data_IF_210475005671
#
_entry.id   IF_210475005671
#
_cell.length_a   1.000
_cell.length_b   1.000
_cell.length_c   1.000
_cell.angle_alpha   90.00
_cell.angle_beta   90.00
_cell.angle_gamma   90.00
#
_symmetry.space_group_name_H-M   'P 1'
#
loop_
_entity.id
_entity.type
_entity.pdbx_description
1 polymer ?
#
# COMPACT_ATOMS: atom_id res chain seq x y z
N UNK A 1 32.79 -46.82 -3.24
CA UNK A 1 31.66 -46.69 -3.02
C UNK A 1 31.75 -45.21 -2.46
N UNK A 2 32.25 -43.95 -3.12
CA UNK A 2 31.95 -43.80 -4.85
C UNK A 2 30.55 -43.06 -4.55
N UNK A 3 29.97 -42.09 -4.65
CA UNK A 3 28.53 -41.39 -5.21
C UNK A 3 27.18 -41.54 -4.39
N UNK A 4 27.39 -41.70 -3.67
CA UNK A 4 25.87 -40.70 -2.74
C UNK A 4 25.59 -38.70 -2.42
N UNK A 5 26.71 -38.47 -2.94
CA UNK A 5 27.02 -37.10 -2.30
C UNK A 5 26.55 -35.82 -3.36
N UNK A 6 26.42 -36.24 -5.06
CA UNK A 6 26.88 -35.35 -6.05
C UNK A 6 24.92 -34.95 -6.59
N UNK A 7 23.99 -36.08 -5.66
CA UNK A 7 22.83 -35.98 -6.26
C UNK A 7 21.58 -36.19 -5.04
N UNK A 8 21.56 -34.85 -4.38
CA UNK A 8 20.35 -34.98 -3.40
C UNK A 8 19.49 -33.67 -3.50
N UNK A 9 20.14 -32.18 -3.97
CA UNK A 9 19.26 -31.04 -4.06
C UNK A 9 20.39 -30.29 -5.12
N UNK A 10 20.75 -30.08 -6.03
CA UNK A 10 21.29 -28.46 -6.87
C UNK A 10 20.64 -27.89 -5.77
N UNK A 11 21.52 -26.83 -4.71
CA UNK A 11 21.10 -26.11 -3.77
C UNK A 11 20.87 -24.31 -4.58
N UNK A 12 21.93 -24.41 -5.67
CA UNK A 12 21.01 -23.10 -6.11
C UNK A 12 20.13 -23.00 -7.47
N UNK A 13 19.68 -24.47 -7.48
CA UNK A 13 19.19 -24.27 -8.57
C UNK A 13 17.54 -24.30 -7.43
N UNK A 14 18.06 -25.05 -6.56
CA UNK A 14 16.60 -25.39 -5.56
C UNK A 14 16.21 -23.96 -5.00
N UNK A 15 17.64 -22.84 -4.56
CA UNK A 15 17.58 -21.86 -4.00
C UNK A 15 16.49 -20.75 -4.99
N UNK A 16 17.33 -20.81 -6.26
CA UNK A 16 16.25 -20.08 -7.24
C UNK A 16 14.92 -20.49 -7.44
N UNK A 17 14.65 -21.83 -6.99
CA UNK A 17 13.24 -22.31 -7.80
C UNK A 17 12.45 -21.54 -6.79
N UNK A 18 12.70 -21.66 -5.10
CA UNK A 18 12.19 -20.98 -3.90
C UNK A 18 12.14 -19.67 -4.11
N UNK A 19 13.27 -18.97 -4.33
CA UNK A 19 13.02 -17.35 -4.95
C UNK A 19 11.68 -16.75 -5.72
N UNK A 20 11.52 -18.09 -6.92
CA UNK A 20 11.04 -17.80 -8.15
C UNK A 20 9.30 -18.06 -7.67
N UNK A 21 8.99 -18.96 -6.62
CA UNK A 21 8.08 -19.36 -6.05
C UNK A 21 7.64 -18.24 -5.08
N UNK A 22 8.46 -17.83 -3.85
CA UNK A 22 8.24 -16.94 -2.92
C UNK A 22 7.91 -15.45 -3.76
N UNK A 23 8.55 -14.78 -4.76
CA UNK A 23 8.18 -13.82 -5.72
C UNK A 23 6.59 -13.75 -6.12
N UNK A 24 6.63 -15.00 -6.84
CA UNK A 24 5.03 -15.74 -7.29
C UNK A 24 3.79 -15.29 -5.97
N UNK A 25 4.10 -15.90 -5.38
CA UNK A 25 3.14 -15.64 -4.35
C UNK A 25 3.16 -14.53 -3.75
N UNK A 26 4.21 -14.11 -3.42
CA UNK A 26 4.21 -12.34 -2.68
C UNK A 26 3.38 -11.71 -3.74
N UNK A 27 3.84 -11.55 -4.79
CA UNK A 27 3.16 -10.47 -6.01
C UNK A 27 2.05 -10.90 -6.79
N UNK A 28 1.80 -11.74 -6.10
CA UNK A 28 -0.18 -12.39 -6.01
C UNK A 28 -1.10 -12.03 -5.15
N UNK A 29 -0.08 -11.94 -3.66
CA UNK A 29 -0.75 -11.56 -2.24
C UNK A 29 -1.10 -10.27 -2.16
N UNK A 30 0.28 -8.92 -2.83
CA UNK A 30 0.31 -7.68 -3.15
C UNK A 30 -0.78 -7.32 -4.14
N UNK A 31 -1.12 -7.96 -5.31
CA UNK A 31 -2.21 -7.74 -6.20
C UNK A 31 -3.34 -7.82 -5.81
N UNK A 32 -3.86 -8.53 -4.38
CA UNK A 32 -4.96 -9.15 -3.86
C UNK A 32 -4.83 -7.48 -2.88
N UNK A 33 -3.74 -7.67 -1.60
CA UNK A 33 -4.16 -6.41 -1.44
C UNK A 33 -4.36 -5.51 -2.03
N UNK A 34 -3.71 -5.06 -2.95
CA UNK A 34 -4.29 -3.55 -3.80
C UNK A 34 -5.20 -3.71 -4.07
N UNK A 35 -5.82 -4.79 -4.81
CA UNK A 35 -7.52 -5.08 -5.36
C UNK A 35 -8.62 -4.67 -4.38
N UNK A 36 -7.86 -5.32 -2.99
CA UNK A 36 -9.48 -5.06 -1.67
C UNK A 36 -9.12 -3.75 -1.32
N UNK A 37 -7.76 -3.09 -1.39
CA UNK A 37 -8.02 -1.53 -1.08
C UNK A 37 -8.39 -0.40 -1.95
N UNK A 38 -8.36 -0.76 -3.38
CA UNK A 38 -8.53 -0.16 -4.59
C UNK A 38 -10.54 -0.32 -4.30
N UNK A 39 -10.59 -1.31 -4.14
CA UNK A 39 -12.59 -1.62 -4.07
C UNK A 39 -13.06 -1.04 -2.76
N UNK A 40 -12.35 -1.12 -1.81
CA UNK A 40 -12.92 -0.43 -0.81
C UNK A 40 -13.03 1.44 -0.42
N UNK A 41 -12.22 1.75 -1.81
CA UNK A 41 -12.34 3.41 -1.90
C UNK A 41 -13.20 3.92 -3.30
N UNK A 42 -14.36 4.38 -2.64
CA UNK A 42 -15.38 4.49 -3.22
C UNK A 42 -15.48 6.16 -3.83
N UNK A 43 -16.14 6.04 -4.87
CA UNK A 43 -16.54 7.44 -5.59
C UNK A 43 -17.24 8.07 -4.87
N UNK A 44 -17.42 9.21 -4.15
CA UNK A 44 -18.15 9.51 -3.79
C UNK A 44 -17.89 11.31 -3.78
N UNK A 45 -19.01 12.34 -3.23
CA UNK A 45 -19.01 13.64 -2.69
C UNK A 45 -18.91 13.92 -1.69
N UNK A 46 -18.03 14.51 -0.51
CA UNK A 46 -17.29 14.70 0.42
C UNK A 46 -16.90 13.71 1.05
N UNK A 47 -16.30 13.82 2.72
CA UNK A 47 -15.68 13.42 3.25
C UNK A 47 -15.99 12.21 3.75
N UNK A 48 -15.59 11.20 3.59
CA UNK A 48 -15.83 9.18 4.41
C UNK A 48 -15.80 9.63 6.14
N UNK A 49 -16.74 9.16 6.66
CA UNK A 49 -16.94 8.88 8.02
C UNK A 49 -15.52 8.24 8.71
N UNK A 50 -14.70 8.79 9.59
CA UNK A 50 -13.88 8.45 10.08
C UNK A 50 -14.01 6.71 10.44
N UNK A 51 -12.72 6.31 10.32
CA UNK A 51 -12.68 4.76 10.49
C UNK A 51 -12.85 4.26 9.13
N UNK A 52 -13.66 4.81 8.32
CA UNK A 52 -14.17 3.96 6.91
C UNK A 52 -13.00 4.78 5.63
N UNK A 53 -12.92 3.89 4.83
CA UNK A 53 -12.16 4.20 3.45
C UNK A 53 -12.37 5.40 3.14
N UNK A 54 -11.21 6.47 2.67
CA UNK A 54 -11.60 7.40 1.98
C UNK A 54 -12.25 7.59 0.49
N UNK A 55 -12.96 8.66 0.39
CA UNK A 55 -13.71 8.76 -1.18
C UNK A 55 -12.44 9.37 -1.96
N UNK A 56 -12.86 8.99 -3.16
CA UNK A 56 -11.95 8.96 -4.46
C UNK A 56 -12.70 10.10 -5.06
N UNK A 57 -12.44 11.24 -4.40
CA UNK A 57 -12.31 12.47 -4.97
C UNK A 57 -11.61 12.91 -6.53
N UNK A 58 -10.49 12.19 -6.67
CA UNK A 58 -9.55 12.28 -7.42
C UNK A 58 -8.98 10.73 -7.93
N UNK A 59 -8.39 10.26 -8.95
CA UNK A 59 -7.52 9.09 -9.46
C UNK A 59 -6.96 8.33 -8.51
N UNK A 60 -6.12 9.53 -8.21
CA UNK A 60 -4.52 9.38 -7.14
C UNK A 60 -4.61 8.45 -6.29
N UNK A 61 -5.69 8.63 -5.15
CA UNK A 61 -5.41 7.50 -3.91
C UNK A 61 -5.95 6.27 -4.48
N UNK A 62 -6.02 6.00 -5.91
CA UNK A 62 -6.45 4.75 -6.08
C UNK A 62 -5.02 4.10 -6.63
N UNK A 63 -4.25 4.97 -6.91
CA UNK A 63 -2.88 4.70 -7.00
C UNK A 63 -1.94 4.30 -6.47
N UNK A 64 -2.71 2.78 -5.97
CA UNK A 64 -1.85 1.73 -4.84
C UNK A 64 -0.36 0.79 -5.81
N UNK A 65 0.48 0.69 -5.43
CA UNK A 65 1.68 0.26 -6.06
C UNK A 65 2.29 -1.48 -4.89
N UNK A 66 2.69 -2.19 -5.81
CA UNK A 66 3.33 -3.17 -4.76
C UNK A 66 4.62 -3.61 -5.39
N UNK A 67 5.23 -4.28 -5.09
CA UNK A 67 6.49 -4.81 -5.35
C UNK A 67 7.29 -5.99 -4.33
N UNK A 68 8.11 -6.98 -5.11
CA UNK A 68 8.70 -7.79 -4.15
C UNK A 68 10.00 -7.36 -4.50
N UNK A 69 10.35 -7.09 -2.94
CA UNK A 69 11.83 -6.74 -2.57
C UNK A 69 12.32 -8.09 -2.33
N UNK A 70 13.74 -8.52 -2.86
CA UNK A 70 14.29 -9.71 -2.71
C UNK A 70 15.16 -8.97 -1.51
N UNK A 71 15.18 -8.02 -1.17
CA UNK A 71 16.32 -7.85 0.15
C UNK A 71 15.89 -8.13 1.44
N UNK A 72 14.49 -7.91 1.51
CA UNK A 72 13.69 -8.85 2.76
C UNK A 72 12.86 -9.89 2.25
N UNK A 73 13.08 -10.65 1.24
CA UNK A 73 12.48 -11.61 0.92
C UNK A 73 10.73 -11.48 0.94
N UNK A 74 10.30 -9.64 0.39
CA UNK A 74 8.93 -9.56 1.10
C UNK A 74 8.36 -9.37 0.27
N UNK A 75 6.68 -8.62 0.41
CA UNK A 75 6.52 -7.49 -0.49
C UNK A 75 5.68 -6.27 0.22
N UNK A 76 6.58 -5.18 -0.46
CA UNK A 76 6.12 -3.92 -0.27
C UNK A 76 4.83 -3.30 -0.64
N UNK A 77 3.51 -3.02 -0.29
CA UNK A 77 2.19 -2.71 -0.91
C UNK A 77 1.48 -1.62 -0.13
N UNK A 78 1.62 -0.46 -1.00
CA UNK A 78 1.41 0.89 -0.61
C UNK A 78 0.73 2.18 -2.12
N UNK A 79 0.19 3.29 -1.08
CA UNK A 79 -0.39 4.17 -2.48
C UNK A 79 0.64 5.11 -2.78
N UNK A 80 1.20 5.57 -3.62
CA UNK A 80 1.53 6.54 -4.23
C UNK A 80 1.96 7.92 -3.48
N UNK A 81 2.86 8.68 -3.46
CA UNK A 81 2.62 9.83 -2.94
C UNK A 81 2.51 10.77 -3.87
N UNK A 82 1.14 11.89 -3.47
CA UNK A 82 0.36 12.60 -4.31
C UNK A 82 1.17 13.86 -4.71
N UNK A 83 1.52 14.55 -5.93
CA UNK A 83 1.87 15.77 -6.29
C UNK A 83 2.16 16.92 -5.81
N UNK A 84 0.57 17.09 -5.07
CA UNK A 84 0.49 18.54 -4.27
C UNK A 84 0.58 17.51 -2.41
N UNK A 85 1.61 17.86 -2.11
CA UNK A 85 1.64 17.73 -0.69
C UNK A 85 0.95 16.76 0.21
N UNK A 86 1.87 15.45 -0.64
CA UNK A 86 2.59 14.23 -0.15
C UNK A 86 1.85 13.92 1.39
N UNK A 87 1.48 13.92 2.23
CA UNK A 87 0.83 13.19 3.21
C UNK A 87 -0.63 13.00 3.33
N UNK A 88 -1.26 13.11 2.86
CA UNK A 88 -2.65 12.44 2.04
C UNK A 88 -3.22 11.26 2.29
N UNK A 89 -2.04 10.44 1.81
CA UNK A 89 -2.18 8.54 1.96
C UNK A 89 -2.15 8.49 3.47
N UNK A 90 -0.96 9.06 4.30
CA UNK A 90 -0.11 8.56 4.99
C UNK A 90 -1.28 8.77 6.26
N UNK A 91 -2.08 10.77 6.56
CA UNK A 91 -2.88 11.03 7.13
C UNK A 91 -4.06 10.06 6.92
N UNK A 92 -4.40 9.56 5.84
CA UNK A 92 -5.68 8.88 6.12
C UNK A 92 -5.40 7.30 6.40
N UNK A 93 -4.60 7.01 6.59
CA UNK A 93 -4.41 5.69 7.53
C UNK A 93 -3.96 5.46 8.36
N UNK A 94 -3.50 6.89 9.25
CA UNK A 94 -2.66 7.03 10.58
C UNK A 94 -3.82 7.90 11.51
N UNK A 95 -4.21 9.10 10.75
CA UNK A 95 -4.84 10.36 11.01
C UNK A 95 -3.10 11.29 11.53
N UNK A 96 -3.97 11.91 12.32
CA UNK A 96 -2.92 13.61 12.70
C UNK A 96 -3.01 14.75 12.18
N UNK A 97 -2.33 15.35 12.64
CA UNK A 97 -2.27 16.71 12.25
C UNK A 97 -1.47 17.01 10.73
N UNK A 98 -2.16 17.83 9.71
CA UNK A 98 -1.49 18.60 8.88
C UNK A 98 -1.66 20.25 8.29
N UNK A 99 -0.97 20.51 8.20
CA UNK A 99 -1.14 22.02 7.63
C UNK A 99 -1.30 22.43 6.90
N UNK A 100 -2.47 22.86 6.38
CA UNK A 100 -3.02 23.54 5.18
C UNK A 100 -2.95 24.32 4.26
N UNK A 101 -2.06 24.60 3.60
CA UNK A 101 -2.33 26.72 3.26
C UNK A 101 -2.90 26.45 1.78
N UNK A 102 -3.89 27.34 1.96
CA UNK A 102 -4.73 27.94 0.82
C UNK A 102 -4.86 29.54 0.52
N UNK A 103 -4.26 29.19 -0.53
CA UNK A 103 -3.81 30.89 -1.14
C UNK A 103 -5.08 31.33 -1.15
N UNK A 104 -5.42 32.47 -0.81
CA UNK A 104 -6.77 33.59 -0.86
C UNK A 104 -6.72 33.96 -2.47
N UNK A 105 -7.72 33.93 -3.07
CA UNK A 105 -8.29 34.10 -4.67
C UNK A 105 -8.55 35.57 -4.39
N UNK A 106 -8.60 36.22 -3.73
CA UNK A 106 -8.56 38.03 -3.85
C UNK A 106 -7.46 38.80 -3.17
N UNK A 107 -7.03 38.23 -2.18
CA UNK A 107 -5.87 39.38 -1.87
C UNK A 107 -4.21 38.25 -2.51
N UNK A 108 -4.33 36.99 -3.01
CA UNK A 108 -3.26 36.20 -3.00
C UNK A 108 -2.55 36.03 -2.06
N UNK A 109 -2.39 36.13 -0.75
CA UNK A 109 -2.20 36.03 0.45
C UNK A 109 -2.48 34.26 0.42
N UNK A 110 -1.07 33.92 1.24
CA UNK A 110 -1.54 32.22 1.58
C UNK A 110 -1.59 32.01 3.02
N UNK A 111 -2.52 31.23 2.88
CA UNK A 111 -3.24 31.37 4.72
C UNK A 111 -2.99 29.44 5.21
N UNK A 112 -1.90 29.31 6.46
CA UNK A 112 -1.99 28.46 6.85
C UNK A 112 -2.49 28.03 8.21
N UNK A 113 -3.31 27.06 8.23
CA UNK A 113 -4.00 26.53 9.09
C UNK A 113 -4.21 24.97 9.41
N UNK A 114 -3.63 24.45 10.63
CA UNK A 114 -3.14 23.26 11.06
C UNK A 114 -4.39 22.92 10.90
N UNK A 115 -4.97 21.30 10.63
CA UNK A 115 -6.18 21.06 10.58
C UNK A 115 -5.79 19.44 11.48
N UNK A 116 -6.91 18.65 12.14
CA UNK A 116 -6.74 17.17 12.69
C UNK A 116 -7.79 16.43 11.32
N UNK A 117 -7.26 15.68 11.32
CA UNK A 117 -7.53 14.39 10.71
C UNK A 117 -7.70 12.86 11.27
N UNK A 118 -8.86 12.99 11.51
CA UNK A 118 -8.92 11.48 11.81
C UNK A 118 -8.74 10.31 11.01
N UNK A 119 -8.36 8.73 11.39
CA UNK A 119 -7.95 8.20 10.62
C UNK A 119 -9.37 7.40 9.60
N UNK A 120 -8.72 7.44 8.72
CA UNK A 120 -9.94 6.54 7.60
C UNK A 120 -9.19 5.29 6.70
N UNK A 121 -8.59 4.59 7.49
CA UNK A 121 -8.09 3.04 6.79
C UNK A 121 -8.26 2.16 5.93
N UNK A 122 -7.56 2.67 4.95
CA UNK A 122 -8.00 1.39 3.73
C UNK A 122 -6.85 0.54 3.13
N UNK A 123 -5.06 0.34 3.55
CA UNK A 123 -4.98 -0.35 3.18
C UNK A 123 -4.69 -1.61 4.73
N UNK A 124 -4.24 -1.08 5.66
CA UNK A 124 -4.30 -1.90 7.16
C UNK A 124 -5.51 -3.26 6.71
N UNK A 125 -6.78 -2.36 6.80
CA UNK A 125 -7.89 -3.35 6.39
C UNK A 125 -7.91 -4.27 5.61
N UNK A 126 -7.65 -4.09 4.13
CA UNK A 126 -7.17 -4.70 3.60
C UNK A 126 -6.24 -5.67 3.48
N UNK A 127 -5.50 -5.27 3.91
CA UNK A 127 -4.03 -6.24 3.89
C UNK A 127 -4.73 -7.60 5.13
N UNK A 128 -5.51 -7.22 6.27
CA UNK A 128 -5.65 -7.96 7.13
C UNK A 128 -6.56 -8.86 6.49
N UNK A 129 -7.95 -8.69 5.51
CA UNK A 129 -8.48 -9.38 4.84
C UNK A 129 -7.97 -10.27 4.50
N UNK A 130 -6.50 -10.00 3.08
CA UNK A 130 -6.20 -10.83 2.17
C UNK A 130 -5.64 -11.91 3.20
N UNK A 131 -4.77 -11.69 4.53
CA UNK A 131 -3.78 -12.33 5.16
C UNK A 131 -4.02 -13.71 4.79
N UNK A 132 -5.11 -14.60 5.10
CA UNK A 132 -5.40 -15.75 4.79
C UNK A 132 -4.52 -16.48 3.68
N UNK A 133 -4.57 -15.61 2.22
CA UNK A 133 -4.07 -15.71 1.21
C UNK A 133 -2.82 -16.32 0.98
N UNK A 134 -1.83 -15.80 2.26
CA UNK A 134 -0.80 -15.87 2.28
C UNK A 134 -0.20 -17.45 2.17
N UNK A 135 0.61 -17.60 0.87
CA UNK A 135 1.19 -19.01 1.26
C UNK A 135 1.64 -19.54 3.35
N UNK A 136 1.62 -20.59 2.90
CA UNK A 136 2.43 -20.64 4.62
C UNK A 136 3.53 -21.24 3.98
#
# INVERSE_FOLDING_TARGET
MSDFKRSFFDAEAVVRALDKASRKALSKFGAFVRTSARGSIRRRKGSSKPGQPPHAHQGDIKKILFAYDAGSQGVVIGPIKFNKQGMAPKIMEHGGSVVIERKQKRTGRVKRNTVQVAARPFMAPAFMKELPRLPE
#
